data_IF_780811863793
#
_entry.id   IF_780811863793
#
_cell.length_a   1.000
_cell.length_b   1.000
_cell.length_c   1.000
_cell.angle_alpha   90.00
_cell.angle_beta   90.00
_cell.angle_gamma   90.00
#
_symmetry.space_group_name_H-M   'P 1'
#
loop_
_entity.id
_entity.type
_entity.pdbx_description
1 polymer ?
#
# COMPACT_ATOMS: atom_id res chain seq x y z
N UNK A 1 -12.70 -10.36 -21.73
CA UNK A 1 -11.72 -9.74 -20.72
C UNK A 1 -10.17 -10.54 -20.67
N UNK A 2 -9.75 -9.71 -20.96
CA UNK A 2 -8.12 -10.62 -20.83
C UNK A 2 -7.36 -10.26 -19.46
N UNK A 3 -7.43 -11.64 -18.90
CA UNK A 3 -6.55 -11.77 -17.68
C UNK A 3 -4.98 -11.19 -18.40
N UNK A 4 -4.79 -10.27 -17.12
CA UNK A 4 -3.17 -10.28 -17.06
C UNK A 4 -2.73 -10.96 -15.61
N UNK A 5 -1.23 -11.12 -16.38
CA UNK A 5 -0.38 -11.82 -15.61
C UNK A 5 0.31 -10.92 -14.96
N UNK A 6 1.05 -10.89 -13.69
CA UNK A 6 2.14 -10.38 -13.07
C UNK A 6 2.99 -11.38 -12.38
N UNK A 7 4.43 -10.85 -12.38
CA UNK A 7 5.05 -11.61 -11.76
C UNK A 7 5.64 -10.68 -10.44
N UNK A 8 5.94 -11.56 -9.07
CA UNK A 8 6.15 -10.85 -7.98
C UNK A 8 7.71 -10.08 -8.39
N UNK A 9 8.05 -8.78 -7.91
CA UNK A 9 9.28 -8.61 -7.90
C UNK A 9 10.19 -9.39 -7.26
N UNK A 10 9.99 -9.21 -6.03
CA UNK A 10 10.26 -9.32 -4.21
C UNK A 10 9.38 -9.52 -3.56
N UNK A 11 9.16 -9.69 -2.28
CA UNK A 11 8.14 -9.64 -0.91
C UNK A 11 9.10 -8.65 0.15
N UNK A 12 7.68 -8.60 1.06
CA UNK A 12 7.71 -7.74 2.03
C UNK A 12 8.45 -7.67 3.31
N UNK A 13 9.30 -8.03 4.07
CA UNK A 13 9.26 -8.02 5.43
C UNK A 13 9.18 -7.29 6.62
N UNK A 14 7.93 -7.53 6.73
CA UNK A 14 7.66 -6.69 8.05
C UNK A 14 7.06 -6.87 9.62
N UNK A 15 7.32 -6.82 10.71
CA UNK A 15 6.75 -7.14 11.61
C UNK A 15 5.01 -6.42 11.92
N UNK A 16 4.56 -5.43 10.80
CA UNK A 16 3.32 -4.42 10.81
C UNK A 16 2.04 -6.00 10.83
N UNK A 17 1.27 -5.25 11.37
CA UNK A 17 0.25 -6.29 11.70
C UNK A 17 -1.40 -5.10 12.14
N UNK A 18 -2.32 -5.47 11.07
CA UNK A 18 -3.12 -4.77 10.35
C UNK A 18 -4.07 -4.87 11.74
N UNK A 19 -4.05 -5.86 13.01
CA UNK A 19 -5.16 -5.81 13.87
C UNK A 19 -5.40 -4.63 14.45
N UNK A 20 -4.09 -3.65 14.42
CA UNK A 20 -4.08 -2.85 15.45
C UNK A 20 -4.72 -1.52 14.60
N UNK A 21 -5.29 -1.74 12.98
CA UNK A 21 -5.62 -0.42 12.81
C UNK A 21 -5.11 0.51 12.18
N UNK A 22 -4.10 0.87 12.69
CA UNK A 22 -2.90 1.75 12.83
C UNK A 22 -2.10 2.05 11.32
N UNK A 23 -1.90 2.70 10.64
CA UNK A 23 -0.76 3.53 9.81
C UNK A 23 0.45 2.60 10.06
N UNK A 24 1.09 1.86 9.64
CA UNK A 24 2.24 1.58 10.24
C UNK A 24 3.37 2.62 10.01
N UNK A 25 3.70 2.89 10.99
CA UNK A 25 5.00 3.98 10.72
C UNK A 25 6.56 3.50 11.10
N UNK A 26 6.39 2.06 11.73
CA UNK A 26 7.67 1.56 11.78
C UNK A 26 9.00 1.14 10.21
N UNK A 27 9.85 0.33 10.56
CA UNK A 27 10.57 0.13 9.34
C UNK A 27 10.22 -1.37 9.11
N UNK A 28 10.12 -1.53 7.35
CA UNK A 28 10.01 -2.79 6.79
C UNK A 28 11.21 -2.81 5.90
N UNK A 29 11.66 -3.95 5.07
CA UNK A 29 12.74 -4.25 3.67
C UNK A 29 11.65 -5.01 2.99
N UNK A 30 12.48 -4.43 1.94
CA UNK A 30 11.70 -4.89 0.21
C UNK A 30 12.63 -5.88 -0.30
N UNK A 31 12.75 -6.93 -0.12
CA UNK A 31 13.32 -8.26 -0.86
C UNK A 31 13.63 -8.26 -1.90
N UNK A 32 14.15 -7.61 -3.45
CA UNK A 32 14.00 -8.12 -4.72
C UNK A 32 14.61 -9.20 -5.00
N UNK A 33 14.18 -9.77 -5.92
CA UNK A 33 14.66 -11.22 -6.78
C UNK A 33 15.85 -10.87 -6.84
N UNK A 34 17.33 -11.05 -6.79
CA UNK A 34 18.02 -10.41 -7.06
C UNK A 34 18.80 -10.30 -8.96
N UNK A 35 17.31 -10.71 -9.87
CA UNK A 35 17.77 -10.52 -11.05
C UNK A 35 17.16 -9.21 -11.60
N UNK A 36 16.71 -8.41 -10.25
CA UNK A 36 16.06 -7.51 -10.56
C UNK A 36 17.42 -6.67 -10.07
N UNK A 37 18.25 -6.98 -9.31
CA UNK A 37 18.73 -6.07 -8.54
C UNK A 37 19.12 -4.71 -8.98
N UNK A 38 19.78 -4.77 -11.00
CA UNK A 38 20.35 -3.68 -11.76
C UNK A 38 18.94 -2.63 -11.94
N UNK A 39 17.84 -3.00 -11.76
CA UNK A 39 16.49 -2.36 -12.41
C UNK A 39 16.39 -1.31 -10.87
N UNK A 40 16.97 -1.30 -10.12
CA UNK A 40 17.05 -0.90 -8.78
C UNK A 40 17.83 0.34 -8.42
N UNK A 41 19.17 0.05 -9.99
CA UNK A 41 19.95 1.53 -10.03
C UNK A 41 20.02 2.93 -10.00
N UNK A 42 20.15 3.67 -8.95
CA UNK A 42 19.64 4.85 -9.07
C UNK A 42 18.57 5.24 -8.42
N UNK A 43 17.48 4.30 -7.83
CA UNK A 43 16.62 4.64 -6.62
C UNK A 43 16.65 5.09 -5.09
N UNK A 44 18.54 5.20 -4.86
CA UNK A 44 18.65 5.35 -3.89
C UNK A 44 18.92 7.22 -3.83
N UNK A 45 18.77 7.59 -5.15
CA UNK A 45 18.73 8.86 -4.88
C UNK A 45 17.63 9.65 -4.69
N UNK A 46 16.40 9.08 -4.06
CA UNK A 46 15.15 9.61 -4.00
C UNK A 46 14.82 8.71 -2.59
N UNK A 47 14.13 9.97 -1.63
CA UNK A 47 13.81 10.10 -0.73
C UNK A 47 13.01 9.14 -0.63
N UNK A 48 11.90 9.19 -1.13
CA UNK A 48 10.37 8.89 -1.12
C UNK A 48 9.90 7.67 -2.61
N UNK A 49 9.67 6.89 -2.48
CA UNK A 49 9.17 5.64 -3.22
C UNK A 49 7.17 5.35 -2.89
N UNK A 50 6.59 5.34 -4.25
CA UNK A 50 5.40 4.41 -4.07
C UNK A 50 6.17 2.74 -4.18
N UNK A 51 5.07 2.13 -3.13
CA UNK A 51 5.29 0.51 -3.21
C UNK A 51 3.98 0.07 -3.54
N UNK A 52 3.49 -0.84 -4.48
CA UNK A 52 2.66 -1.06 -5.07
C UNK A 52 2.66 -3.06 -5.17
N UNK A 53 1.62 -3.46 -3.97
CA UNK A 53 2.18 -4.92 -3.21
C UNK A 53 0.22 -5.60 -3.29
N UNK A 54 0.72 -6.88 -3.10
CA UNK A 54 -0.65 -7.89 -3.38
C UNK A 54 -0.79 -7.63 -1.97
N UNK A 55 -2.12 -7.51 -2.02
CA UNK A 55 -2.76 -7.88 -0.41
C UNK A 55 -3.32 -9.27 -0.24
N UNK A 56 -2.30 -10.63 0.20
CA UNK A 56 -2.45 -11.77 -0.32
C UNK A 56 -2.90 -12.29 0.92
N UNK A 57 -3.44 -11.71 1.98
CA UNK A 57 -4.14 -12.21 3.23
C UNK A 57 -5.54 -12.22 3.57
N UNK A 58 -6.13 -11.71 1.83
CA UNK A 58 -7.52 -11.86 2.24
C UNK A 58 -8.61 -12.84 1.83
N UNK A 59 -9.66 -12.70 2.10
CA UNK A 59 -10.24 -14.01 1.97
C UNK A 59 -10.92 -13.14 0.22
N UNK A 60 -10.97 -14.33 -0.62
CA UNK A 60 -11.06 -13.77 -2.10
C UNK A 60 -12.19 -13.22 -2.34
N UNK A 61 -13.45 -13.77 -1.44
CA UNK A 61 -14.94 -13.50 -1.66
C UNK A 61 -14.82 -11.76 -1.67
N UNK A 62 -13.94 -10.85 -0.87
CA UNK A 62 -13.87 -10.06 -0.93
C UNK A 62 -13.49 -8.98 -2.30
N UNK A 63 -13.22 -10.01 -3.17
CA UNK A 63 -13.04 -9.25 -4.32
C UNK A 63 -14.24 -9.05 -5.03
N UNK A 64 -15.86 -9.78 -5.01
CA UNK A 64 -16.69 -9.72 -5.14
C UNK A 64 -17.57 -8.55 -3.77
N UNK A 65 -16.85 -7.74 -3.47
CA UNK A 65 -17.72 -6.62 -2.45
C UNK A 65 -17.47 -5.73 -3.36
N UNK A 66 -18.72 -4.75 -3.95
CA UNK A 66 -18.58 -3.49 -4.49
C UNK A 66 -18.85 -2.14 -3.70
N UNK A 67 -19.89 -2.37 -2.37
CA UNK A 67 -19.92 -1.15 -1.28
C UNK A 67 -19.25 -1.87 -0.24
N UNK A 68 -18.63 -1.04 0.55
CA UNK A 68 -18.50 -0.81 1.96
C UNK A 68 -18.73 0.47 2.75
N UNK A 69 -18.99 0.16 3.83
CA UNK A 69 -18.54 1.51 5.09
C UNK A 69 -16.98 1.50 5.26
N UNK A 70 -16.47 2.42 4.90
CA UNK A 70 -15.16 3.17 4.93
C UNK A 70 -14.33 2.87 6.52
N UNK A 71 -13.34 1.96 6.76
CA UNK A 71 -12.97 1.18 7.85
C UNK A 71 -14.02 0.21 8.86
N UNK A 72 -15.03 -0.33 8.10
CA UNK A 72 -16.42 -1.02 8.55
C UNK A 72 -17.05 -0.30 9.77
N UNK A 73 -16.90 0.55 9.66
CA UNK A 73 -17.47 1.72 10.30
C UNK A 73 -18.98 2.40 9.77
N UNK A 74 -20.48 1.68 10.23
CA UNK A 74 -21.29 2.19 10.18
C UNK A 74 -21.90 3.78 10.37
N UNK A 75 -20.97 4.35 11.17
CA UNK A 75 -21.63 5.80 10.72
C UNK A 75 -21.02 6.65 9.86
N UNK A 76 -20.65 5.95 9.29
CA UNK A 76 -19.94 6.52 7.56
C UNK A 76 -20.83 5.93 6.57
N UNK A 77 -21.01 6.92 5.63
CA UNK A 77 -21.68 6.22 4.51
C UNK A 77 -21.52 5.17 3.66
N UNK A 78 -22.31 4.30 3.39
CA UNK A 78 -22.00 3.15 2.05
C UNK A 78 -21.59 3.35 1.07
N UNK A 79 -20.30 3.70 1.02
CA UNK A 79 -20.15 3.77 -0.99
C UNK A 79 -18.98 2.42 -1.71
N UNK A 80 -18.95 2.94 -2.90
CA UNK A 80 -18.32 2.14 -3.44
C UNK A 80 -17.10 2.00 -3.04
N UNK A 81 -16.66 0.36 -2.71
CA UNK A 81 -15.09 0.59 -2.51
C UNK A 81 -14.34 0.80 -3.71
N UNK A 82 -13.94 1.19 -4.63
CA UNK A 82 -13.62 2.00 -5.54
C UNK A 82 -13.62 3.66 -5.22
N UNK A 83 -14.38 4.23 -4.38
CA UNK A 83 -13.91 5.42 -4.04
C UNK A 83 -13.63 5.11 -2.63
N UNK A 84 -12.83 4.45 -2.31
CA UNK A 84 -12.26 3.98 -0.62
C UNK A 84 -10.62 3.47 -1.09
N UNK A 85 -10.10 3.57 -0.12
CA UNK A 85 -8.26 2.63 -0.07
C UNK A 85 -8.24 1.42 0.41
N UNK A 86 -9.30 0.90 1.08
CA UNK A 86 -9.53 -0.39 1.26
C UNK A 86 -9.19 -1.61 0.97
N UNK A 87 -8.89 -2.51 1.38
CA UNK A 87 -8.94 -4.24 0.95
C UNK A 87 -9.65 -5.05 0.34
N UNK A 88 -10.93 -4.55 0.47
CA UNK A 88 -12.11 -5.04 0.10
C UNK A 88 -12.18 -4.54 -1.66
N UNK A 89 -12.13 -5.03 -2.69
CA UNK A 89 -11.60 -4.12 -3.77
C UNK A 89 -11.68 -5.86 -5.01
N UNK A 90 -12.07 -5.41 -5.98
CA UNK A 90 -11.85 -6.29 -7.08
C UNK A 90 -10.21 -6.84 -7.37
N UNK A 91 -9.61 -6.20 -7.34
CA UNK A 91 -8.09 -6.55 -7.48
C UNK A 91 -7.47 -5.87 -6.69
N UNK A 92 -7.01 -6.65 -4.75
CA UNK A 92 -6.55 -6.23 -4.04
C UNK A 92 -5.26 -5.70 -4.12
N UNK A 93 -4.99 -4.53 -4.71
CA UNK A 93 -3.73 -3.70 -4.54
C UNK A 93 -3.29 -2.50 -3.72
N UNK A 94 -2.25 -3.11 -3.33
CA UNK A 94 -2.10 -1.86 -2.13
C UNK A 94 -0.85 -0.92 -2.56
N UNK A 95 -1.44 0.32 -2.46
CA UNK A 95 -0.44 1.73 -2.32
C UNK A 95 -0.07 2.33 -1.62
N UNK A 96 1.16 2.46 -1.54
CA UNK A 96 1.85 3.54 -0.60
C UNK A 96 3.36 3.95 -0.66
N UNK A 97 2.99 5.33 -0.36
CA UNK A 97 4.04 5.79 -0.35
C UNK A 97 4.92 5.79 0.84
N UNK A 98 6.16 5.56 1.17
CA UNK A 98 7.17 5.17 2.02
C UNK A 98 8.37 5.79 2.10
N UNK A 99 9.08 6.26 3.06
CA UNK A 99 10.31 6.67 3.24
C UNK A 99 11.46 5.92 2.46
N UNK A 100 12.25 6.06 1.67
CA UNK A 100 13.19 5.04 1.28
C UNK A 100 14.96 5.57 2.62
N UNK A 101 14.84 4.51 3.71
CA UNK A 101 16.23 4.85 4.31
C UNK A 101 17.03 4.22 3.68
N UNK A 102 17.59 2.96 2.63
CA UNK A 102 18.40 2.40 2.66
C UNK A 102 18.08 1.42 1.73
N UNK A 103 19.68 1.68 0.42
CA UNK A 103 19.17 0.43 -0.14
C UNK A 103 20.94 -0.38 -0.50
N UNK A 104 20.57 -2.06 -0.01
CA UNK A 104 22.04 -2.59 -0.46
C UNK A 104 21.76 -3.92 -0.91
N UNK A 105 21.77 -3.73 -2.36
CA UNK A 105 21.95 -4.53 -3.30
C UNK A 105 20.53 -4.99 -4.25
N UNK A 106 19.90 -5.79 -3.69
CA UNK A 106 18.56 -6.01 -4.12
C UNK A 106 17.62 -5.83 -3.11
N UNK A 107 18.07 -5.26 -1.50
CA UNK A 107 17.42 -5.22 -0.92
C UNK A 107 16.92 -3.44 -0.41
N UNK A 108 16.25 -3.38 -0.10
CA UNK A 108 15.42 -1.97 0.32
C UNK A 108 14.48 -1.47 1.28
N UNK A 109 15.57 -0.84 2.64
CA UNK A 109 14.82 -0.46 3.83
C UNK A 109 13.94 0.70 3.53
N UNK A 110 12.82 0.70 4.14
CA UNK A 110 11.89 1.69 4.23
C UNK A 110 10.78 1.61 5.06
N UNK A 111 10.26 3.15 5.66
CA UNK A 111 9.51 3.12 6.81
C UNK A 111 8.40 3.60 6.15
N UNK A 112 7.14 3.32 6.99
CA UNK A 112 5.45 3.75 6.78
C UNK A 112 4.90 2.38 5.67
N UNK A 113 5.30 1.63 5.75
CA UNK A 113 5.29 0.88 4.76
C UNK A 113 3.64 -0.24 5.71
N UNK A 114 2.32 -0.08 4.61
CA UNK A 114 1.18 -0.63 5.61
C UNK A 114 1.19 -1.75 4.90
N UNK A 115 1.95 -2.70 4.62
CA UNK A 115 1.75 -4.17 4.06
C UNK A 115 2.46 -5.14 4.73
N UNK A 116 1.09 -6.61 5.37
CA UNK A 116 1.70 -7.55 6.01
C UNK A 116 3.03 -8.38 5.17
N UNK A 117 3.72 -8.89 6.11
CA UNK A 117 4.99 -9.74 6.20
C UNK A 117 4.62 -10.63 5.15
N UNK A 118 5.62 -10.82 3.76
CA UNK A 118 5.42 -11.45 2.80
C UNK A 118 4.44 -10.97 1.68
N UNK A 119 4.09 -10.09 1.56
CA UNK A 119 3.32 -9.62 0.56
C UNK A 119 4.17 -9.45 -0.30
N UNK A 120 3.39 -9.98 -1.99
CA UNK A 120 4.28 -10.15 -2.90
C UNK A 120 4.63 -8.32 -3.13
N UNK A 121 5.74 -7.59 -4.11
CA UNK A 121 5.62 -6.22 -4.49
C UNK A 121 5.45 -6.89 -6.06
N UNK A 122 4.38 -5.53 -6.35
CA UNK A 122 4.58 -5.93 -8.05
C UNK A 122 5.10 -4.79 -8.79
N UNK A 123 5.46 -3.44 -7.74
CA UNK A 123 6.18 -2.63 -8.74
C UNK A 123 6.47 -1.75 -7.76
N UNK A 124 7.98 -0.91 -8.08
CA UNK A 124 7.97 0.32 -7.38
C UNK A 124 8.36 1.43 -7.74
N UNK A 125 8.13 3.05 -7.58
CA UNK A 125 8.22 3.64 -8.56
C UNK A 125 8.33 5.51 -7.17
N UNK A 126 9.66 5.98 -8.06
CA UNK A 126 9.91 6.80 -7.42
C UNK A 126 9.06 8.00 -7.14
N UNK A 127 8.77 8.42 -5.51
CA UNK A 127 7.66 10.06 -5.79
C UNK A 127 8.62 11.21 -5.92
N UNK A 128 8.18 12.03 -6.85
CA UNK A 128 8.86 13.32 -7.31
C UNK A 128 7.67 14.28 -6.97
N UNK A 129 7.89 15.62 -7.52
CA UNK A 129 7.18 16.63 -7.39
C UNK A 129 5.53 16.77 -8.19
N UNK A 130 5.26 15.86 -8.82
CA UNK A 130 4.79 15.85 -9.95
C UNK A 130 3.86 15.01 -8.73
N UNK A 131 3.81 14.56 -7.82
CA UNK A 131 3.19 14.04 -7.26
C UNK A 131 2.14 14.49 -6.02
N UNK A 132 3.13 15.89 -5.52
CA UNK A 132 2.73 16.81 -4.81
C UNK A 132 1.30 17.83 -5.70
N UNK A 133 -0.23 17.49 -4.86
CA UNK A 133 -1.27 18.32 -5.41
C UNK A 133 -1.27 19.35 -4.28
N UNK A 134 -2.09 20.47 -5.10
CA UNK A 134 -2.31 21.35 -3.54
C UNK A 134 -4.19 21.79 -4.35
N UNK A 135 -4.86 22.18 -3.69
CA UNK A 135 -6.05 22.22 -3.39
C UNK A 135 -7.06 20.69 -3.79
N UNK A 136 -6.58 19.75 -3.32
CA UNK A 136 -7.22 18.74 -3.44
C UNK A 136 -8.23 18.75 -2.52
N UNK A 137 -9.69 17.96 -2.89
CA UNK A 137 -10.80 17.57 -2.31
C UNK A 137 -11.17 16.40 -1.86
N UNK A 138 -11.41 15.63 -0.55
CA UNK A 138 -12.23 14.77 -0.47
C UNK A 138 -13.51 14.64 0.25
N UNK A 139 -14.37 13.56 0.31
CA UNK A 139 -15.53 13.98 0.88
C UNK A 139 -15.78 14.17 2.29
N UNK A 140 -16.58 14.84 2.86
CA UNK A 140 -16.64 15.50 4.02
C UNK A 140 -16.52 14.18 5.25
N UNK A 141 -17.14 12.61 5.10
CA UNK A 141 -16.73 11.93 5.65
C UNK A 141 -15.67 11.61 6.17
N UNK A 142 -14.01 11.88 5.05
CA UNK A 142 -13.02 11.61 5.20
C UNK A 142 -12.21 11.93 6.92
N UNK A 143 -12.75 13.26 6.95
CA UNK A 143 -11.90 13.83 8.08
C UNK A 143 -12.97 12.82 9.28
N UNK A 144 -13.79 12.71 9.02
CA UNK A 144 -14.35 11.29 10.29
C UNK A 144 -14.16 10.53 10.34
N UNK A 145 -13.35 10.12 8.87
CA UNK A 145 -13.17 8.73 8.95
C UNK A 145 -11.40 8.26 9.54
N UNK A 146 -10.54 9.84 9.58
CA UNK A 146 -9.53 9.37 10.16
C UNK A 146 -9.65 9.94 11.51
N UNK A 147 -10.38 10.64 12.13
CA UNK A 147 -10.60 11.20 13.24
C UNK A 147 -10.11 9.61 14.64
N UNK A 148 -9.46 10.00 15.13
CA UNK A 148 -8.96 8.55 16.34
C UNK A 148 -10.66 7.98 16.73
N UNK A 149 -10.98 6.81 17.06
CA UNK A 149 -11.78 6.53 17.66
C UNK A 149 -11.44 7.05 19.37
N UNK A 150 -12.25 7.46 20.17
CA UNK A 150 -12.38 7.68 21.47
C UNK A 150 -12.39 6.35 22.17
N UNK A 151 -11.58 6.10 22.70
CA UNK A 151 -12.18 4.86 23.67
C UNK A 151 -11.09 3.86 23.99
#
# INVERSE_FOLDING_TARGET
>A
MVSIELEPLGYVRSEFDEVRGDRNEGYATLEFDPKYAEALDGIEEYSHIFVLYWMHKLDNSLRSTYKTHPRGREDLPLVGVLATRGKARPNPIGLTVVELVERRGNVLKVKGLDAYDGSPILDIKPYDHYDIKEGIKVPDWWWLMVSRRKG
#
